data_IF_458900987009
#
_entry.id   IF_458900987009
#
_cell.length_a   1.000
_cell.length_b   1.000
_cell.length_c   1.000
_cell.angle_alpha   90.00
_cell.angle_beta   90.00
_cell.angle_gamma   90.00
#
_symmetry.space_group_name_H-M   'P 1'
#
loop_
_entity.id
_entity.type
_entity.pdbx_description
1 polymer ?
#
# COMPACT_ATOMS: atom_id res chain seq x y z
N UNK A 1 25.34 3.68 39.54
CA UNK A 1 24.92 4.68 39.93
C UNK A 1 24.61 4.32 40.88
N UNK A 2 23.33 4.52 41.26
CA UNK A 2 22.99 4.18 43.15
C UNK A 2 23.66 3.54 44.18
N UNK A 3 24.50 2.55 43.68
CA UNK A 3 25.64 1.86 44.75
C UNK A 3 26.81 2.90 44.47
N UNK A 4 26.95 3.45 43.23
CA UNK A 4 28.19 4.79 43.57
C UNK A 4 28.25 5.91 44.90
N UNK A 5 26.83 6.53 44.33
CA UNK A 5 26.08 7.58 45.37
C UNK A 5 24.60 8.03 44.69
N UNK A 6 23.97 7.81 46.35
CA UNK A 6 21.97 8.21 45.92
C UNK A 6 22.58 9.71 45.12
N UNK A 7 22.77 10.59 45.92
CA UNK A 7 22.88 12.02 45.69
C UNK A 7 23.00 12.10 44.24
N UNK A 8 24.01 11.55 43.67
CA UNK A 8 24.41 12.14 42.26
C UNK A 8 23.44 11.46 41.10
N UNK A 9 23.06 9.90 41.65
CA UNK A 9 21.71 9.42 41.25
C UNK A 9 20.27 10.60 41.11
N UNK A 10 20.24 11.09 42.33
CA UNK A 10 18.84 11.76 42.24
C UNK A 10 19.67 13.30 41.24
N UNK A 11 20.32 13.48 41.23
CA UNK A 11 20.76 14.78 39.95
C UNK A 11 20.73 14.42 38.54
N UNK A 12 20.50 12.87 38.22
CA UNK A 12 20.79 12.31 37.13
C UNK A 12 19.16 12.53 37.11
N UNK A 13 18.23 11.50 37.84
CA UNK A 13 16.62 11.32 37.90
C UNK A 13 16.37 13.00 37.67
N UNK A 14 16.78 13.75 37.77
CA UNK A 14 15.96 15.41 37.99
C UNK A 14 16.36 15.46 36.13
N UNK A 15 16.95 15.62 35.37
CA UNK A 15 17.20 15.46 34.14
C UNK A 15 16.32 14.71 33.28
N UNK A 16 15.93 13.44 33.38
CA UNK A 16 14.94 12.59 32.72
C UNK A 16 13.53 13.45 32.34
N UNK A 17 12.50 13.78 33.39
CA UNK A 17 11.30 14.32 33.34
C UNK A 17 11.91 15.60 32.15
N UNK A 18 12.81 15.85 32.34
CA UNK A 18 13.23 16.88 30.72
C UNK A 18 13.29 16.67 30.12
N UNK A 19 14.23 15.45 29.54
CA UNK A 19 14.31 14.46 28.75
C UNK A 19 12.98 14.09 27.40
N UNK A 20 11.84 13.64 28.54
CA UNK A 20 11.20 13.43 28.62
C UNK A 20 10.18 14.27 27.95
N UNK A 21 10.10 15.38 28.84
CA UNK A 21 8.94 16.72 28.58
C UNK A 21 9.39 16.97 27.02
N UNK A 22 10.89 17.20 26.82
CA UNK A 22 11.21 17.72 25.29
C UNK A 22 10.92 16.81 24.28
N UNK A 23 11.06 15.78 24.33
CA UNK A 23 11.08 14.94 23.02
C UNK A 23 9.54 14.45 23.13
N UNK A 24 8.84 14.35 24.08
CA UNK A 24 7.34 14.61 24.02
C UNK A 24 6.54 15.49 23.16
N UNK A 25 7.00 16.42 23.46
CA UNK A 25 6.87 18.10 22.72
C UNK A 25 7.56 18.18 21.86
N UNK A 26 8.31 17.61 21.24
CA UNK A 26 8.75 18.04 19.46
C UNK A 26 8.10 17.05 18.96
N UNK A 27 7.79 15.29 19.52
CA UNK A 27 6.68 14.27 18.62
C UNK A 27 5.69 14.98 18.22
N UNK A 28 4.42 15.89 19.12
CA UNK A 28 3.52 16.57 18.66
C UNK A 28 3.73 17.30 17.37
N UNK A 29 4.91 18.34 17.26
CA UNK A 29 4.75 19.38 16.09
C UNK A 29 5.54 18.63 15.21
N UNK A 30 6.54 18.20 15.34
CA UNK A 30 6.81 16.83 13.80
C UNK A 30 6.48 16.40 13.87
N UNK A 31 5.16 15.39 14.27
CA UNK A 31 4.15 14.77 13.58
C UNK A 31 3.15 15.21 12.55
N UNK A 32 2.87 16.31 13.16
CA UNK A 32 2.09 17.45 12.42
C UNK A 32 2.65 18.29 11.29
N UNK A 33 3.86 18.66 11.29
CA UNK A 33 4.86 18.98 10.18
C UNK A 33 5.51 17.98 9.43
N UNK A 34 5.60 16.77 10.09
CA UNK A 34 5.94 15.79 8.92
C UNK A 34 4.51 15.29 8.02
N UNK A 35 3.39 15.33 8.30
CA UNK A 35 2.54 14.82 7.62
C UNK A 35 1.56 15.76 6.63
N UNK A 36 2.23 17.05 6.87
CA UNK A 36 1.84 18.31 5.88
C UNK A 36 2.94 18.48 4.93
N UNK A 37 4.14 17.90 5.63
CA UNK A 37 5.46 17.57 4.21
C UNK A 37 5.00 16.73 3.53
N UNK A 38 4.33 15.33 4.26
CA UNK A 38 4.04 14.29 2.91
C UNK A 38 3.19 14.89 2.41
N UNK A 39 2.17 15.64 2.58
CA UNK A 39 0.66 16.21 2.07
C UNK A 39 1.47 16.91 0.96
N UNK A 40 2.15 17.53 1.06
CA UNK A 40 2.77 18.65 0.12
C UNK A 40 3.76 17.94 -0.91
N UNK A 41 4.37 16.80 -0.64
CA UNK A 41 5.43 16.07 -1.73
C UNK A 41 4.47 15.24 -2.49
N UNK A 42 3.34 14.35 -2.00
CA UNK A 42 2.19 13.94 -2.73
C UNK A 42 1.42 14.89 -3.84
N UNK A 43 1.39 16.19 -3.50
CA UNK A 43 0.96 16.74 -4.48
C UNK A 43 2.18 17.06 -5.76
N UNK A 44 3.32 17.10 -5.37
CA UNK A 44 4.03 17.36 -6.36
C UNK A 44 4.19 15.90 -7.43
N UNK A 45 3.95 14.83 -6.78
CA UNK A 45 3.76 13.53 -6.89
C UNK A 45 2.66 13.44 -7.99
N UNK A 46 1.61 14.07 -7.53
CA UNK A 46 0.14 13.84 -8.44
C UNK A 46 0.08 14.61 -9.51
N UNK A 47 0.83 15.73 -9.21
CA UNK A 47 0.92 17.00 -10.45
C UNK A 47 1.71 16.12 -11.78
N UNK A 48 2.69 15.44 -11.22
CA UNK A 48 4.30 14.45 -12.14
C UNK A 48 2.84 13.61 -13.10
N UNK A 49 2.20 13.20 -11.84
CA UNK A 49 1.67 11.91 -12.71
C UNK A 49 0.61 12.03 -13.84
N UNK A 50 0.05 13.21 -13.60
CA UNK A 50 -1.57 14.07 -13.92
C UNK A 50 -0.38 14.67 -15.45
N UNK A 51 0.31 15.49 -15.39
CA UNK A 51 1.10 15.19 -16.31
C UNK A 51 1.47 14.66 -17.52
N UNK A 52 2.01 13.44 -17.21
CA UNK A 52 2.58 12.80 -17.52
C UNK A 52 1.28 11.58 -18.47
N UNK A 53 0.53 11.81 -17.64
CA UNK A 53 -0.79 11.10 -18.50
C UNK A 53 -0.94 11.75 -19.30
N UNK A 54 -1.55 13.26 -19.31
CA UNK A 54 -1.75 14.13 -20.34
C UNK A 54 -0.96 15.06 -20.99
N UNK A 55 0.56 14.09 -20.78
CA UNK A 55 1.89 15.20 -22.16
C UNK A 55 0.64 15.41 -23.44
N UNK A 56 0.89 14.31 -24.06
CA UNK A 56 0.41 14.71 -25.43
C UNK A 56 -0.71 15.88 -25.41
N UNK A 57 -2.00 15.92 -24.55
CA UNK A 57 -2.53 17.02 -24.49
C UNK A 57 -2.09 18.36 -24.04
N UNK A 58 -0.83 18.50 -23.63
CA UNK A 58 -0.05 19.56 -22.70
C UNK A 58 0.73 19.85 -23.96
N UNK A 59 1.32 19.22 -25.23
CA UNK A 59 2.05 19.40 -26.35
C UNK A 59 0.86 19.51 -27.34
N UNK A 60 -0.10 19.10 -27.68
CA UNK A 60 -1.15 19.53 -28.15
C UNK A 60 -1.45 20.74 -28.26
N UNK A 61 -1.78 21.19 -27.23
CA UNK A 61 -1.91 22.79 -27.04
C UNK A 61 -0.94 23.81 -26.60
N UNK A 62 -0.04 23.84 -26.53
CA UNK A 62 1.53 24.07 -26.60
C UNK A 62 1.60 24.86 -24.95
N UNK A 63 1.18 24.38 -24.28
CA UNK A 63 0.76 24.51 -22.72
C UNK A 63 1.74 23.80 -21.68
N UNK A 64 2.84 24.06 -22.51
CA UNK A 64 4.17 23.52 -21.58
C UNK A 64 4.95 24.55 -20.34
N UNK A 65 4.94 25.74 -21.12
CA UNK A 65 4.98 27.19 -19.90
C UNK A 65 4.14 27.22 -18.90
N UNK A 66 3.04 26.99 -19.00
CA UNK A 66 1.58 27.08 -18.13
C UNK A 66 1.73 25.91 -17.02
N UNK A 67 2.43 24.77 -17.46
CA UNK A 67 2.53 23.69 -16.77
C UNK A 67 3.43 23.64 -15.94
N UNK A 68 5.04 23.91 -16.44
CA UNK A 68 6.30 24.32 -15.58
C UNK A 68 5.70 25.41 -14.64
N UNK A 69 5.16 26.63 -14.82
CA UNK A 69 4.86 27.29 -13.73
C UNK A 69 4.29 27.33 -12.59
N UNK A 70 3.09 26.18 -13.40
CA UNK A 70 2.34 25.67 -12.33
C UNK A 70 2.91 24.40 -11.25
N UNK A 71 3.57 23.72 -12.06
CA UNK A 71 4.83 22.98 -10.89
C UNK A 71 5.76 23.74 -10.24
N UNK A 72 6.24 24.67 -10.46
CA UNK A 72 7.29 25.44 -10.02
C UNK A 72 6.90 26.23 -8.68
N UNK A 73 5.39 26.63 -8.76
CA UNK A 73 4.21 27.16 -7.51
C UNK A 73 4.25 25.73 -6.63
N UNK A 74 4.00 24.67 -6.86
CA UNK A 74 3.69 23.48 -6.04
C UNK A 74 5.07 22.74 -5.32
N UNK A 75 5.84 23.10 -6.38
CA UNK A 75 7.34 22.65 -5.67
C UNK A 75 7.69 23.45 -5.01
N UNK A 76 8.18 24.89 -4.99
CA UNK A 76 8.25 25.90 -3.96
C UNK A 76 7.60 25.51 -2.96
N UNK A 77 6.49 25.36 -2.91
CA UNK A 77 5.34 25.28 -1.84
C UNK A 77 6.09 23.75 -0.62
N UNK A 78 6.36 22.77 -1.68
CA UNK A 78 6.66 22.04 -1.20
C UNK A 78 8.28 22.41 -0.53
N UNK A 79 8.82 23.04 -0.80
CA UNK A 79 10.27 23.28 -0.25
C UNK A 79 10.41 23.55 0.63
N UNK A 80 9.06 25.10 1.13
CA UNK A 80 9.15 25.52 2.02
C UNK A 80 8.80 25.10 3.55
N UNK A 81 7.80 24.12 2.78
CA UNK A 81 7.06 22.81 3.93
C UNK A 81 7.97 22.44 4.84
N UNK A 82 8.80 21.63 3.65
CA UNK A 82 10.18 20.64 4.07
C UNK A 82 11.22 21.42 4.79
N UNK A 83 11.26 22.50 4.28
CA UNK A 83 12.59 23.32 4.70
C UNK A 83 11.93 23.59 6.25
N UNK A 84 10.94 23.83 6.20
CA UNK A 84 10.25 24.03 8.02
C UNK A 84 10.64 23.03 8.79
N UNK A 85 9.81 22.06 8.14
CA UNK A 85 10.26 20.42 8.60
C UNK A 85 11.37 20.33 9.59
N UNK A 86 12.31 20.47 8.36
CA UNK A 86 13.91 20.08 8.44
C UNK A 86 14.46 20.80 9.86
N UNK A 87 13.98 22.18 9.79
CA UNK A 87 14.56 22.96 10.54
C UNK A 87 14.17 22.66 12.18
N UNK A 88 12.94 22.13 12.10
CA UNK A 88 12.62 21.84 13.35
C UNK A 88 13.12 20.31 13.82
N UNK A 89 13.29 19.46 12.93
CA UNK A 89 14.39 18.68 13.22
C UNK A 89 15.17 18.75 14.07
N UNK A 90 16.27 19.44 13.35
CA UNK A 90 17.21 20.12 13.13
C UNK A 90 17.68 20.39 15.33
N UNK A 91 16.67 21.41 15.50
CA UNK A 91 16.50 21.71 17.17
C UNK A 91 16.43 20.79 17.79
N UNK A 92 16.18 20.17 17.61
CA UNK A 92 15.79 18.80 19.19
C UNK A 92 16.97 18.08 19.35
N UNK A 93 18.03 17.37 18.53
CA UNK A 93 19.57 17.33 19.16
C UNK A 93 20.54 18.03 19.98
N UNK A 94 20.27 19.38 19.36
CA UNK A 94 21.53 20.53 20.30
C UNK A 94 20.55 20.99 21.69
N UNK A 95 19.23 20.87 21.71
CA UNK A 95 18.37 21.00 22.85
C UNK A 95 18.86 20.12 23.74
N UNK A 96 18.33 18.40 23.44
CA UNK A 96 19.11 17.37 23.87
C UNK A 96 20.94 17.48 24.77
N UNK A 97 21.68 17.81 23.65
CA UNK A 97 22.97 18.36 24.02
C UNK A 97 23.35 19.44 25.43
N UNK A 98 21.90 20.28 24.92
CA UNK A 98 22.29 21.74 26.46
C UNK A 98 21.72 20.77 27.41
N UNK A 99 20.73 19.81 27.76
CA UNK A 99 20.16 19.09 28.81
C UNK A 99 21.56 18.36 29.26
N UNK A 100 22.49 17.36 28.60
CA UNK A 100 23.25 16.80 28.58
C UNK A 100 24.52 17.52 29.09
N UNK A 101 24.72 18.95 28.29
CA UNK A 101 25.83 19.64 29.45
C UNK A 101 25.54 20.43 30.44
N UNK A 102 23.92 20.80 31.21
CA UNK A 102 23.51 20.96 32.44
C UNK A 102 23.92 20.19 33.24
N UNK A 103 23.53 18.69 33.13
CA UNK A 103 23.44 17.74 33.30
C UNK A 103 24.97 17.43 34.02
N UNK A 104 25.99 17.25 32.93
CA UNK A 104 27.61 17.16 33.69
C UNK A 104 28.27 18.15 34.69
N UNK A 105 27.56 19.83 34.13
CA UNK A 105 27.80 20.86 35.32
C UNK A 105 27.62 20.34 36.56
N UNK A 106 26.51 19.71 36.57
CA UNK A 106 25.72 20.05 38.29
C UNK A 106 26.60 18.83 38.45
N UNK A 107 26.53 17.70 37.97
CA UNK A 107 27.06 16.64 38.03
C UNK A 107 29.13 16.27 38.43
N UNK A 108 29.38 17.75 38.28
CA UNK A 108 30.97 18.07 38.43
C UNK A 108 30.83 19.01 39.92
N UNK A 109 29.46 19.67 39.95
CA UNK A 109 29.54 20.79 41.16
C UNK A 109 29.23 20.19 42.52
N UNK A 110 28.44 18.69 42.49
CA UNK A 110 28.27 18.67 43.12
C UNK A 110 28.76 16.89 43.79
N UNK A 111 28.96 16.66 42.67
CA UNK A 111 30.26 15.38 42.51
C UNK A 111 31.53 16.15 43.62
N UNK A 112 32.24 17.54 42.88
CA UNK A 112 32.81 18.17 43.21
C UNK A 112 33.67 18.26 44.80
N UNK A 113 32.05 19.00 45.39
CA UNK A 113 32.07 19.26 46.89
C UNK A 113 32.30 18.14 47.98
N UNK A 114 31.71 17.01 47.07
CA UNK A 114 31.86 15.37 48.03
C UNK A 114 33.35 14.56 47.89
N UNK A 115 33.97 15.45 46.60
CA UNK A 115 35.49 14.98 46.89
C UNK A 115 36.29 15.49 47.73
N UNK A 116 35.63 17.09 47.89
CA UNK A 116 36.50 17.72 48.82
C UNK A 116 36.10 17.68 50.45
N UNK A 117 34.76 16.57 50.32
CA UNK A 117 34.40 16.54 51.36
C UNK A 117 35.18 14.96 51.98
N UNK A 118 35.72 14.04 51.19
CA UNK A 118 36.34 12.98 51.13
C UNK A 118 35.20 11.82 51.14
N UNK A 119 34.03 11.68 50.74
CA UNK A 119 33.14 10.97 50.55
C UNK A 119 33.19 10.15 49.03
N UNK A 120 33.97 10.52 48.15
CA UNK A 120 34.13 10.48 46.96
C UNK A 120 35.48 10.39 46.29
N UNK A 121 35.76 9.60 45.57
CA UNK A 121 37.14 9.82 45.12
C UNK A 121 36.97 10.06 43.26
N UNK A 122 38.27 10.84 42.79
CA UNK A 122 37.93 11.32 41.26
C UNK A 122 37.65 10.65 40.32
N UNK A 123 37.89 8.66 40.81
CA UNK A 123 37.39 7.69 39.70
C UNK A 123 35.70 7.87 39.87
N UNK A 124 35.41 8.06 40.82
CA UNK A 124 33.76 7.30 41.21
C UNK A 124 33.05 8.97 40.45
N UNK A 125 33.87 10.05 39.75
CA UNK A 125 32.65 11.20 39.31
C UNK A 125 33.19 10.17 38.09
N UNK A 126 34.53 10.43 37.49
CA UNK A 126 34.25 10.13 36.11
C UNK A 126 33.66 8.45 36.01
N UNK A 127 33.65 7.85 36.45
CA UNK A 127 32.59 6.21 36.38
C UNK A 127 31.01 6.91 35.81
N UNK A 128 30.94 7.67 37.20
CA UNK A 128 28.89 8.50 37.25
C UNK A 128 29.23 9.34 35.73
N UNK A 129 30.35 10.01 35.58
CA UNK A 129 29.55 10.69 33.96
C UNK A 129 29.62 9.62 32.72
N UNK A 130 30.66 9.06 32.27
CA UNK A 130 30.57 7.85 31.88
C UNK A 130 29.27 7.04 32.04
N UNK A 131 28.81 6.56 33.02
CA UNK A 131 27.57 5.48 33.33
C UNK A 131 26.27 6.43 32.62
N UNK A 132 26.34 7.90 32.92
CA UNK A 132 25.43 8.63 32.35
C UNK A 132 24.95 9.15 31.16
N UNK A 133 26.16 9.25 30.39
CA UNK A 133 26.06 8.67 28.40
C UNK A 133 25.15 7.39 28.24
N UNK A 134 25.97 6.50 28.76
CA UNK A 134 25.23 5.13 28.64
C UNK A 134 23.95 4.97 28.89
N UNK A 135 23.30 5.75 29.75
CA UNK A 135 22.18 5.66 30.43
C UNK A 135 21.05 6.50 29.50
N UNK A 136 22.09 7.57 28.75
CA UNK A 136 21.08 8.63 27.47
C UNK A 136 20.48 8.16 26.47
N UNK A 137 21.25 6.87 26.27
CA UNK A 137 20.68 6.65 24.61
C UNK A 137 19.79 5.82 24.94
N UNK A 138 19.47 4.49 25.53
CA UNK A 138 18.08 3.85 26.46
C UNK A 138 16.92 4.96 26.47
N UNK A 139 17.15 5.59 27.38
CA UNK A 139 15.73 7.25 27.48
C UNK A 139 15.56 7.27 26.29
N UNK A 140 16.60 8.02 25.14
CA UNK A 140 16.19 8.42 24.31
C UNK A 140 15.32 7.69 23.60
N UNK A 141 15.64 6.17 23.36
CA UNK A 141 14.80 5.09 23.14
C UNK A 141 13.58 4.68 23.33
N UNK A 142 13.25 4.94 24.43
CA UNK A 142 12.16 4.28 25.26
C UNK A 142 11.28 5.79 24.83
N UNK A 143 11.78 6.72 25.30
CA UNK A 143 11.06 7.77 24.37
C UNK A 143 10.64 8.12 22.88
N UNK A 144 10.75 7.42 22.05
CA UNK A 144 10.62 7.48 20.78
C UNK A 144 9.96 6.22 20.43
N UNK A 145 10.17 4.46 21.29
CA UNK A 145 9.67 3.48 20.78
C UNK A 145 8.17 3.27 20.75
N UNK A 146 7.00 3.62 21.74
CA UNK A 146 6.13 3.76 21.70
C UNK A 146 5.44 3.99 20.12
N UNK A 147 6.11 5.41 19.68
CA UNK A 147 5.33 5.41 18.57
C UNK A 147 5.04 4.29 17.37
N UNK A 148 6.56 3.52 17.32
CA UNK A 148 6.97 2.88 16.10
C UNK A 148 5.99 1.30 16.82
N UNK A 149 5.63 1.17 18.07
CA UNK A 149 5.14 0.00 18.64
C UNK A 149 3.73 0.24 18.10
N UNK A 150 3.28 1.60 17.98
CA UNK A 150 1.79 1.63 17.60
C UNK A 150 1.65 1.57 15.93
N UNK A 151 2.74 2.11 15.20
CA UNK A 151 3.02 2.62 13.87
C UNK A 151 2.87 0.58 13.04
N UNK A 152 3.49 -0.40 14.02
CA UNK A 152 3.91 -1.49 13.64
C UNK A 152 2.28 -2.61 14.28
N UNK A 153 1.26 -1.56 15.23
CA UNK A 153 0.03 -2.65 15.59
C UNK A 153 -0.58 -1.87 14.64
N UNK A 154 -1.01 -1.42 14.15
CA UNK A 154 -1.74 -0.46 13.15
C UNK A 154 -1.24 -1.30 11.63
N UNK A 155 -0.21 -2.14 11.05
CA UNK A 155 0.53 -2.08 10.32
C UNK A 155 0.13 -3.90 10.29
N UNK A 156 0.02 -4.18 11.48
CA UNK A 156 -0.41 -5.22 11.38
C UNK A 156 -2.08 -5.69 11.61
N UNK A 157 -2.61 -5.12 12.18
CA UNK A 157 -4.24 -4.57 12.14
C UNK A 157 -4.67 -4.94 10.63
N UNK A 158 -3.98 -3.88 9.70
CA UNK A 158 -4.29 -3.74 8.31
C UNK A 158 -3.91 -5.62 7.45
N UNK A 159 -2.99 -6.18 7.77
CA UNK A 159 -2.71 -7.03 7.41
C UNK A 159 -3.46 -8.47 7.82
N UNK A 160 -4.19 -8.44 8.87
CA UNK A 160 -5.09 -8.96 9.52
C UNK A 160 -6.62 -8.92 8.83
N UNK A 161 -6.61 -7.48 8.38
CA UNK A 161 -8.03 -7.48 7.70
C UNK A 161 -8.07 -7.91 6.34
N UNK A 162 -6.73 -8.20 5.91
CA UNK A 162 -6.95 -8.48 4.71
C UNK A 162 -7.04 -9.70 4.55
N UNK A 163 -6.14 -10.61 5.78
CA UNK A 163 -5.91 -12.27 5.95
C UNK A 163 -7.68 -12.70 6.16
N UNK A 164 -8.13 -11.94 7.14
CA UNK A 164 -9.27 -12.08 7.11
C UNK A 164 -10.48 -12.18 6.59
N UNK A 165 -10.00 -11.29 5.18
CA UNK A 165 -11.57 -11.11 4.01
C UNK A 165 -11.84 -12.28 3.48
N UNK A 166 -13.27 -12.22 3.73
CA UNK A 166 -13.87 -13.30 3.12
C UNK A 166 -13.99 -13.42 1.59
N UNK A 167 -13.62 -14.33 0.57
CA UNK A 167 -13.76 -13.95 -0.81
C UNK A 167 -15.17 -14.26 -1.35
N UNK A 168 -16.11 -13.18 -2.18
CA UNK A 168 -16.92 -12.72 -1.87
C UNK A 168 -17.14 -14.18 -3.07
N UNK A 169 -16.51 -14.79 -4.00
CA UNK A 169 -16.45 -15.81 -4.93
C UNK A 169 -16.15 -16.94 -3.75
N UNK A 170 -17.04 -17.87 -3.51
CA UNK A 170 -16.39 -19.30 -3.31
C UNK A 170 -16.39 -20.27 -3.89
N UNK A 171 -15.76 -21.16 -4.16
CA UNK A 171 -14.99 -21.68 -5.39
C UNK A 171 -15.89 -23.32 -5.11
N UNK A 172 -16.73 -23.76 -6.07
CA UNK A 172 -17.17 -25.25 -6.38
C UNK A 172 -16.13 -26.34 -6.07
N UNK A 173 -16.62 -27.57 -5.64
CA UNK A 173 -16.00 -28.67 -6.16
C UNK A 173 -16.10 -29.52 -6.58
N UNK A 174 -17.22 -29.11 -7.62
CA UNK A 174 -17.40 -30.11 -9.15
C UNK A 174 -16.73 -29.50 -9.67
N UNK A 175 -15.63 -30.94 -10.57
CA UNK A 175 -15.05 -31.14 -11.73
C UNK A 175 -15.68 -31.59 -12.97
N UNK A 176 -15.70 -30.71 -13.75
CA UNK A 176 -16.68 -31.00 -15.22
C UNK A 176 -15.58 -31.85 -15.79
N UNK A 177 -16.07 -33.08 -16.12
CA UNK A 177 -14.85 -34.24 -16.79
C UNK A 177 -14.45 -33.79 -18.42
N UNK A 178 -15.96 -32.97 -19.25
CA UNK A 178 -16.28 -33.01 -20.10
C UNK A 178 -16.48 -31.49 -19.96
N UNK A 179 -16.53 -30.40 -20.88
CA UNK A 179 -17.55 -29.77 -21.24
C UNK A 179 -18.06 -29.81 -22.87
N UNK A 180 -19.08 -29.32 -22.91
CA UNK A 180 -19.95 -29.78 -24.34
C UNK A 180 -20.36 -28.27 -24.54
N UNK A 181 -20.57 -27.32 -23.69
CA UNK A 181 -20.53 -25.93 -24.34
C UNK A 181 -21.81 -25.50 -24.14
N UNK A 182 -23.11 -26.22 -23.42
CA UNK A 182 -24.79 -25.67 -23.50
C UNK A 182 -24.40 -24.38 -22.24
N UNK A 183 -24.92 -23.06 -22.73
CA UNK A 183 -25.12 -21.96 -21.92
C UNK A 183 -26.44 -22.14 -21.48
N UNK A 184 -26.64 -21.83 -19.91
CA UNK A 184 -28.01 -21.20 -19.40
C UNK A 184 -28.16 -20.41 -18.54
N UNK A 185 -28.80 -18.99 -18.86
CA UNK A 185 -29.07 -18.15 -17.90
C UNK A 185 -30.47 -18.21 -17.54
N UNK A 186 -30.71 -18.55 -16.24
CA UNK A 186 -31.91 -18.81 -15.79
C UNK A 186 -32.64 -18.05 -14.58
N UNK A 187 -33.51 -16.88 -14.99
CA UNK A 187 -34.25 -15.80 -14.39
C UNK A 187 -32.95 -14.92 -13.61
N UNK A 188 -31.32 -14.64 -14.39
CA UNK A 188 -30.69 -14.30 -13.80
C UNK A 188 -31.07 -12.34 -13.88
N UNK A 189 -31.14 -12.31 -12.45
CA UNK A 189 -30.74 -11.04 -10.90
C UNK A 189 -29.73 -10.13 -11.07
N UNK A 190 -29.24 -9.30 -11.89
CA UNK A 190 -27.45 -8.59 -11.77
C UNK A 190 -27.34 -6.87 -11.09
N UNK A 191 -26.98 -6.54 -10.22
CA UNK A 191 -26.52 -5.75 -9.83
C UNK A 191 -24.69 -5.27 -9.53
N UNK A 192 -24.23 -4.23 -9.67
CA UNK A 192 -22.81 -4.03 -9.29
C UNK A 192 -23.24 -2.92 -8.25
N UNK A 193 -24.00 -2.64 -7.70
CA UNK A 193 -24.56 -1.23 -7.05
C UNK A 193 -25.61 -1.72 -6.52
N UNK A 194 -26.00 -1.58 -4.68
CA UNK A 194 -27.39 -2.06 -4.80
C UNK A 194 -27.87 -1.02 -5.17
N UNK A 195 -30.02 -1.56 -5.72
CA UNK A 195 -30.39 -0.45 -6.15
C UNK A 195 -30.50 -0.64 -7.79
N UNK A 196 -29.20 -0.73 -8.63
CA UNK A 196 -29.25 -0.51 -9.76
C UNK A 196 -28.95 -1.90 -10.38
N UNK A 197 -30.30 -2.83 -10.82
CA UNK A 197 -30.55 -3.64 -11.70
C UNK A 197 -30.09 -3.53 -12.96
N UNK A 198 -29.04 -4.63 -13.57
CA UNK A 198 -28.77 -4.20 -14.88
C UNK A 198 -29.33 -5.59 -15.82
N UNK A 199 -29.44 -6.45 -14.84
CA UNK A 199 -30.50 -8.05 -15.28
C UNK A 199 -31.65 -8.25 -14.43
N UNK A 200 -32.55 -8.20 -14.50
CA UNK A 200 -33.98 -8.35 -14.30
C UNK A 200 -34.35 -9.61 -14.78
N UNK A 201 -34.44 -10.66 -13.98
CA UNK A 201 -35.18 -12.29 -14.77
C UNK A 201 -34.40 -12.24 -16.08
N UNK A 202 -33.71 -12.02 -16.42
CA UNK A 202 -32.66 -12.74 -18.27
C UNK A 202 -32.89 -13.81 -17.84
N UNK A 203 -33.39 -14.38 -19.32
CA UNK A 203 -33.06 -15.87 -19.67
C UNK A 203 -32.55 -15.90 -21.21
N UNK A 204 -31.66 -16.59 -20.81
CA UNK A 204 -31.08 -17.27 -22.41
C UNK A 204 -30.49 -18.66 -22.24
N UNK A 205 -30.50 -19.19 -23.62
CA UNK A 205 -29.82 -20.71 -23.48
C UNK A 205 -29.20 -20.87 -24.85
N UNK A 206 -27.69 -21.12 -24.74
CA UNK A 206 -26.96 -21.30 -25.64
C UNK A 206 -26.89 -22.70 -26.40
N UNK A 207 -26.71 -23.23 -27.28
CA UNK A 207 -26.66 -24.86 -27.38
C UNK A 207 -25.22 -25.53 -27.93
N UNK A 208 -24.15 -25.92 -27.65
CA UNK A 208 -23.18 -26.65 -28.29
C UNK A 208 -23.13 -26.30 -29.27
N UNK A 209 -21.74 -25.60 -29.87
CA UNK A 209 -21.51 -25.67 -31.11
C UNK A 209 -22.55 -23.82 -31.63
N UNK A 210 -22.54 -23.05 -31.23
CA UNK A 210 -23.92 -22.06 -31.65
C UNK A 210 -22.97 -21.00 -31.41
N UNK A 211 -23.03 -20.02 -32.43
CA UNK A 211 -22.13 -18.61 -32.74
C UNK A 211 -22.97 -17.92 -31.99
N UNK A 212 -23.32 -16.97 -31.35
CA UNK A 212 -24.17 -16.01 -30.28
C UNK A 212 -23.56 -14.43 -30.93
N UNK A 213 -24.21 -13.75 -30.93
CA UNK A 213 -23.93 -12.28 -30.91
C UNK A 213 -24.73 -11.65 -29.59
N UNK A 214 -24.14 -10.87 -29.22
CA UNK A 214 -24.77 -10.31 -28.35
C UNK A 214 -24.71 -8.86 -28.77
N UNK A 215 -26.07 -8.05 -28.78
CA UNK A 215 -25.99 -6.67 -29.73
C UNK A 215 -26.53 -5.52 -28.58
N UNK A 216 -26.75 -4.24 -28.58
CA UNK A 216 -27.38 -3.27 -27.95
C UNK A 216 -26.35 -2.15 -27.47
N UNK A 217 -26.79 -0.78 -26.97
CA UNK A 217 -26.72 0.24 -26.67
C UNK A 217 -25.29 0.09 -25.93
N UNK A 218 -24.50 1.17 -25.53
CA UNK A 218 -23.58 1.32 -25.03
C UNK A 218 -24.20 1.12 -23.30
N UNK A 219 -23.90 0.36 -22.44
CA UNK A 219 -24.32 0.20 -20.95
C UNK A 219 -25.45 -0.63 -20.75
N UNK A 220 -25.70 -1.34 -22.20
CA UNK A 220 -26.82 -2.55 -22.09
C UNK A 220 -26.52 -3.47 -21.26
N UNK A 221 -25.39 -3.49 -20.44
CA UNK A 221 -25.01 -4.71 -19.74
C UNK A 221 -23.99 -5.96 -20.66
N UNK A 222 -23.89 -5.73 -22.05
CA UNK A 222 -23.23 -6.82 -22.56
C UNK A 222 -21.89 -7.46 -22.25
N UNK A 223 -21.08 -6.37 -21.36
CA UNK A 223 -19.44 -7.10 -20.81
C UNK A 223 -20.08 -7.59 -19.25
N UNK A 224 -21.59 -7.42 -18.88
CA UNK A 224 -21.87 -7.66 -17.64
C UNK A 224 -21.61 -9.52 -17.90
N UNK A 225 -22.97 -9.65 -18.63
CA UNK A 225 -23.16 -10.83 -19.23
C UNK A 225 -22.03 -12.14 -19.16
N UNK A 226 -20.97 -11.45 -20.15
CA UNK A 226 -19.42 -11.94 -20.10
C UNK A 226 -18.86 -12.43 -18.59
N UNK A 227 -19.32 -11.32 -18.11
CA UNK A 227 -18.47 -11.31 -16.89
C UNK A 227 -18.74 -12.27 -15.69
N UNK A 228 -19.97 -12.61 -16.14
CA UNK A 228 -20.83 -13.28 -15.35
C UNK A 228 -20.94 -14.91 -15.41
N UNK A 229 -20.81 -14.86 -16.85
CA UNK A 229 -20.56 -16.18 -17.57
C UNK A 229 -18.81 -16.94 -16.94
N UNK A 230 -17.90 -15.82 -16.84
CA UNK A 230 -17.34 -16.08 -16.45
C UNK A 230 -16.97 -16.21 -14.81
N UNK A 231 -17.42 -16.00 -14.19
CA UNK A 231 -18.16 -15.52 -12.52
C UNK A 231 -17.02 -14.90 -12.30
N UNK A 232 -16.63 -13.81 -12.71
CA UNK A 232 -15.65 -12.76 -12.51
C UNK A 232 -16.82 -11.58 -11.26
N UNK A 233 -18.16 -12.48 -11.16
CA UNK A 233 -18.78 -11.46 -10.05
C UNK A 233 -20.25 -12.58 -9.73
N UNK A 234 -20.59 -12.13 -8.92
CA UNK A 234 -21.95 -13.11 -8.35
C UNK A 234 -23.06 -12.18 -8.73
N UNK A 235 -24.03 -12.83 -8.82
CA UNK A 235 -25.23 -12.79 -9.16
C UNK A 235 -26.53 -12.77 -8.29
N UNK A 236 -27.15 -11.72 -7.95
CA UNK A 236 -28.07 -11.84 -6.41
C UNK A 236 -29.32 -12.97 -6.69
N UNK A 237 -29.68 -13.03 -8.18
CA UNK A 237 -30.77 -14.27 -8.02
C UNK A 237 -30.43 -14.96 -9.48
N UNK A 238 -31.65 -15.82 -9.60
CA UNK A 238 -31.36 -17.06 -11.29
C UNK A 238 -30.44 -17.79 -10.77
N UNK A 239 -30.06 -18.35 -12.19
CA UNK A 239 -28.59 -19.03 -12.07
C UNK A 239 -28.04 -18.97 -13.15
N UNK A 240 -26.82 -19.81 -13.79
CA UNK A 240 -26.15 -19.41 -14.99
C UNK A 240 -25.60 -21.14 -14.86
N UNK A 241 -26.08 -21.42 -15.87
CA UNK A 241 -25.56 -23.15 -15.85
C UNK A 241 -24.85 -23.25 -16.82
N UNK A 242 -23.98 -24.13 -17.24
CA UNK A 242 -22.73 -24.67 -18.09
C UNK A 242 -22.74 -26.56 -17.86
N UNK A 243 -23.43 -27.40 -18.99
CA UNK A 243 -24.00 -28.40 -19.31
C UNK A 243 -25.15 -28.73 -18.23
N UNK A 244 -26.00 -28.03 -17.74
CA UNK A 244 -26.58 -28.13 -16.66
C UNK A 244 -26.50 -28.15 -15.56
N UNK A 245 -25.03 -27.63 -14.92
CA UNK A 245 -24.30 -27.77 -13.52
C UNK A 245 -24.34 -26.04 -13.62
N UNK A 246 -24.66 -25.58 -12.25
CA UNK A 246 -24.51 -24.20 -11.79
C UNK A 246 -23.17 -23.98 -11.86
N UNK A 247 -22.58 -22.73 -12.36
CA UNK A 247 -21.60 -21.96 -12.31
C UNK A 247 -20.86 -21.64 -10.76
N UNK A 248 -22.00 -21.57 -10.00
CA UNK A 248 -21.74 -21.26 -8.49
C UNK A 248 -20.77 -23.25 -7.80
N UNK A 249 -21.19 -24.31 -8.51
CA UNK A 249 -21.28 -25.99 -7.99
C UNK A 249 -19.56 -25.96 -8.73
N UNK A 250 -19.42 -25.60 -9.55
CA UNK A 250 -18.62 -25.98 -10.66
C UNK A 250 -16.77 -25.32 -9.68
N UNK A 251 -15.95 -26.12 -10.27
CA UNK A 251 -14.47 -25.80 -9.85
C UNK A 251 -14.46 -24.35 -10.74
N UNK A 252 -14.67 -23.23 -10.89
CA UNK A 252 -13.66 -22.35 -11.40
C UNK A 252 -12.35 -22.11 -12.44
N UNK A 253 -10.99 -22.59 -11.28
CA UNK A 253 -10.21 -23.12 -12.16
C UNK A 253 -10.00 -24.04 -13.36
N UNK A 254 -10.83 -25.07 -13.13
CA UNK A 254 -11.03 -26.25 -14.07
C UNK A 254 -11.92 -25.43 -15.34
N UNK A 255 -13.19 -24.41 -14.82
CA UNK A 255 -14.19 -24.22 -15.84
C UNK A 255 -13.40 -22.84 -16.93
N UNK A 256 -12.69 -22.46 -16.43
CA UNK A 256 -11.97 -20.64 -16.90
C UNK A 256 -10.67 -21.17 -17.98
N UNK A 257 -10.06 -22.18 -17.37
CA UNK A 257 -9.13 -23.28 -18.29
C UNK A 257 -9.57 -23.93 -19.90
N UNK A 258 -10.99 -24.04 -19.46
CA UNK A 258 -11.25 -24.29 -20.60
C UNK A 258 -12.23 -23.47 -21.95
N UNK A 259 -12.19 -21.88 -21.40
CA UNK A 259 -12.63 -21.01 -22.37
C UNK A 259 -12.00 -20.11 -22.65
N UNK A 260 -11.68 -19.26 -23.79
CA UNK A 260 -11.13 -18.68 -24.43
C UNK A 260 -11.61 -17.10 -24.45
N UNK A 261 -11.78 -16.00 -23.67
CA UNK A 261 -11.92 -14.72 -23.67
C UNK A 261 -10.80 -13.77 -23.67
N UNK A 262 -11.50 -12.69 -25.02
CA UNK A 262 -10.68 -11.66 -25.32
C UNK A 262 -11.51 -10.28 -24.68
N UNK A 263 -10.50 -9.35 -23.84
CA UNK A 263 -10.98 -8.63 -23.48
C UNK A 263 -11.54 -7.47 -24.11
N UNK A 264 -12.25 -6.50 -24.17
CA UNK A 264 -12.86 -5.86 -25.44
C UNK A 264 -11.46 -4.88 -25.27
N UNK A 265 -10.59 -4.45 -24.50
CA UNK A 265 -8.52 -3.80 -24.00
C UNK A 265 -8.21 -5.04 -24.10
N UNK A 266 -7.42 -5.29 -24.79
CA UNK A 266 -5.59 -6.54 -24.67
C UNK A 266 -4.82 -5.78 -23.42
N UNK A 267 -4.89 -6.95 -22.71
CA UNK A 267 -3.82 -6.39 -21.47
C UNK A 267 -2.37 -7.60 -22.55
N UNK A 268 -1.28 -6.61 -22.26
CA UNK A 268 -0.10 -7.39 -22.38
C UNK A 268 1.13 -6.86 -20.90
N UNK A 269 2.05 -7.80 -20.64
CA UNK A 269 2.64 -8.07 -19.37
C UNK A 269 4.18 -7.31 -20.56
N UNK A 270 4.65 -6.78 -19.71
CA UNK A 270 6.27 -6.76 -20.04
C UNK A 270 7.10 -6.87 -20.59
N UNK A 271 6.62 -8.30 -21.42
CA UNK A 271 7.97 -8.98 -21.76
C UNK A 271 7.45 -9.48 -23.15
N UNK A 272 7.85 -10.50 -23.28
CA UNK A 272 8.33 -10.93 -24.76
C UNK A 272 6.82 -11.04 -25.82
N UNK A 273 7.02 -11.10 -27.13
CA UNK A 273 5.49 -11.63 -27.59
C UNK A 273 5.01 -13.24 -27.52
N UNK A 274 6.34 -14.22 -27.40
CA UNK A 274 5.89 -15.25 -26.69
C UNK A 274 5.38 -15.85 -25.79
N UNK A 275 5.93 -15.11 -24.63
CA UNK A 275 5.54 -14.96 -23.20
C UNK A 275 3.83 -14.76 -23.01
N UNK A 276 3.98 -13.44 -23.74
CA UNK A 276 2.18 -12.93 -23.93
C UNK A 276 1.14 -14.23 -24.47
N UNK A 277 1.94 -14.80 -25.75
CA UNK A 277 0.87 -15.58 -25.99
C UNK A 277 0.74 -16.88 -25.60
N UNK A 278 1.61 -17.43 -24.85
CA UNK A 278 1.59 -18.29 -23.76
C UNK A 278 1.34 -18.34 -22.83
N UNK A 279 0.77 -17.28 -21.82
CA UNK A 279 0.14 -16.44 -20.51
C UNK A 279 -1.32 -17.76 -20.89
N UNK A 280 -1.97 -18.12 -21.53
CA UNK A 280 -2.97 -18.81 -21.55
C UNK A 280 -2.65 -20.56 -21.20
N UNK A 281 -0.99 -21.00 -21.65
CA UNK A 281 -1.29 -21.79 -22.34
C UNK A 281 0.75 -22.11 -21.92
N UNK A 282 1.26 -21.81 -20.24
CA UNK A 282 2.12 -22.20 -20.42
C UNK A 282 3.53 -23.13 -21.12
N UNK A 283 3.18 -24.26 -21.15
CA UNK A 283 3.50 -25.94 -21.55
C UNK A 283 3.91 -25.75 -22.88
N UNK A 284 2.86 -24.67 -24.01
CA UNK A 284 2.71 -24.37 -25.65
C UNK A 284 4.46 -24.52 -26.23
N UNK A 285 4.57 -25.29 -26.21
CA UNK A 285 6.04 -25.14 -27.62
C UNK A 285 6.21 -24.17 -28.49
N UNK A 286 7.18 -23.58 -28.92
CA UNK A 286 7.38 -22.27 -29.71
C UNK A 286 6.87 -22.44 -31.29
N UNK A 287 6.41 -23.74 -31.60
CA UNK A 287 5.69 -24.07 -32.90
C UNK A 287 4.06 -23.61 -32.62
N UNK A 288 3.92 -24.11 -31.37
CA UNK A 288 2.23 -23.64 -31.27
C UNK A 288 2.22 -22.37 -31.34
N UNK A 289 3.04 -21.48 -30.66
CA UNK A 289 2.91 -19.99 -30.63
C UNK A 289 2.93 -19.16 -32.06
N UNK A 290 3.80 -19.87 -32.82
CA UNK A 290 3.57 -19.68 -34.21
C UNK A 290 2.77 -19.93 -35.14
N UNK A 291 1.97 -21.12 -34.71
CA UNK A 291 0.51 -21.61 -34.76
C UNK A 291 -0.83 -20.73 -34.58
N UNK A 292 -0.55 -20.06 -33.61
CA UNK A 292 -1.66 -19.75 -32.81
C UNK A 292 -1.20 -17.97 -33.50
N UNK A 293 -0.33 -17.42 -33.58
CA UNK A 293 0.32 -16.25 -34.42
C UNK A 293 -0.90 -16.22 -35.98
N UNK A 294 0.22 -17.14 -36.60
CA UNK A 294 -0.47 -17.57 -38.17
C UNK A 294 -1.89 -17.56 -38.65
N UNK A 295 -2.88 -18.24 -37.41
CA UNK A 295 -4.01 -17.90 -37.34
C UNK A 295 -4.94 -16.88 -36.92
N UNK A 296 -3.89 -15.97 -36.05
CA UNK A 296 -4.69 -14.51 -35.60
C UNK A 296 -4.53 -13.25 -36.63
N UNK A 297 -3.60 -13.76 -38.10
CA UNK A 297 -3.53 -12.69 -38.90
C UNK A 297 -2.39 -11.61 -38.38
N UNK A 298 -1.97 -11.81 -37.14
CA UNK A 298 -0.62 -10.91 -36.99
C UNK A 298 0.44 -11.51 -37.52
N UNK A 299 0.76 -12.66 -37.93
CA UNK A 299 1.80 -12.84 -38.37
C UNK A 299 2.00 -12.64 -40.57
N UNK A 300 2.95 -11.72 -40.84
CA UNK A 300 3.70 -12.48 -42.24
C UNK A 300 5.19 -12.39 -42.11
N UNK A 301 5.55 -13.72 -42.34
CA UNK A 301 6.51 -14.01 -42.61
C UNK A 301 7.93 -14.02 -41.82
#
# INVERSE_FOLDING_TARGET
MIIVSPLLTGVFMIIVPFVFALTLSFRKITRRKSVYGQRSLAQVNAFVQESMAGIQIIKSFRQEKSQYDNFQAINKQSYKVNMSRALYLSILFPSLDILVAVLYALLIFFGGNLILQGELSGSDIYLFLQSSLLMFSPILQIAGFWAQFQDGLSAAERIFALQDSQSYIKQGGYVLDSIKGRIEFDNLGFEYVPDKPIFKDFNLVIQPGETVAIVGHTGAGKSSLTKILLRLYEFQSGDVRIDGHSIRDISLSKFRRSVGFIPQVPFLWADTIENNVKYGSPEASHEDVIRALERSVVWNG
#
